data_IF_054346304041
#
_entry.id   IF_054346304041
#
_cell.length_a   1.000
_cell.length_b   1.000
_cell.length_c   1.000
_cell.angle_alpha   90.00
_cell.angle_beta   90.00
_cell.angle_gamma   90.00
#
_symmetry.space_group_name_H-M   'P 1'
#
loop_
_entity.id
_entity.type
_entity.pdbx_description
1 polymer ?
#
# COMPACT_ATOMS: atom_id res chain seq x y z
N UNK A 1 -10.87 -19.59 8.63
CA UNK A 1 -9.65 -18.31 9.29
C UNK A 1 -8.40 -18.79 9.88
N UNK A 2 -7.66 -18.84 9.44
CA UNK A 2 -6.11 -18.88 10.14
C UNK A 2 -5.24 -18.05 11.27
N UNK A 3 -4.60 -18.38 11.75
CA UNK A 3 -3.36 -17.88 12.57
C UNK A 3 -2.67 -16.75 11.96
N UNK A 4 -2.49 -17.43 10.97
CA UNK A 4 -1.26 -17.00 9.98
C UNK A 4 -1.96 -15.66 9.65
N UNK A 5 -3.42 -15.67 8.64
CA UNK A 5 -3.57 -14.63 8.35
C UNK A 5 -4.34 -13.33 9.33
N UNK A 6 -4.57 -14.06 10.38
CA UNK A 6 -4.91 -13.04 11.32
C UNK A 6 -3.64 -12.27 11.80
N UNK A 7 -2.48 -12.46 12.02
CA UNK A 7 -1.28 -12.46 12.04
C UNK A 7 -0.99 -11.46 11.22
N UNK A 8 -0.67 -11.60 9.68
CA UNK A 8 -0.60 -10.71 8.65
C UNK A 8 -1.25 -9.33 8.51
N UNK A 9 -2.85 -9.44 8.84
CA UNK A 9 -3.70 -8.45 9.33
C UNK A 9 -3.38 -7.76 10.07
N UNK A 10 -2.63 -8.34 11.27
CA UNK A 10 -2.76 -7.13 12.37
C UNK A 10 -1.18 -6.02 12.17
N UNK A 11 -0.05 -6.80 11.32
CA UNK A 11 0.85 -6.03 11.05
C UNK A 11 0.52 -5.50 10.07
N UNK A 12 -0.45 -5.46 8.97
CA UNK A 12 -0.92 -4.40 7.98
C UNK A 12 -1.31 -3.02 8.61
N UNK A 13 -2.39 -3.67 9.85
CA UNK A 13 -3.38 -2.53 10.51
C UNK A 13 -2.15 -1.79 11.63
N UNK A 14 -1.48 -2.24 11.87
CA UNK A 14 -0.07 -1.79 13.13
C UNK A 14 0.33 -0.45 12.06
N UNK A 15 1.10 -1.19 10.89
CA UNK A 15 1.19 -0.14 9.39
C UNK A 15 0.67 1.07 9.24
N UNK A 16 -0.64 0.65 8.96
CA UNK A 16 -1.88 1.55 9.07
C UNK A 16 -1.73 2.81 10.47
N UNK A 17 -1.29 2.37 11.30
CA UNK A 17 -1.82 3.19 12.31
C UNK A 17 -0.33 4.03 12.42
N UNK A 18 -0.02 3.73 12.33
CA UNK A 18 1.47 4.45 12.38
C UNK A 18 1.68 5.05 11.41
N UNK A 19 1.43 4.66 9.97
CA UNK A 19 1.08 6.03 8.69
C UNK A 19 0.14 7.51 9.05
N UNK A 20 -0.98 6.49 9.86
CA UNK A 20 -2.03 7.70 10.08
C UNK A 20 -1.20 8.28 11.23
N UNK A 21 -0.89 8.52 12.02
CA UNK A 21 -0.23 8.88 12.99
C UNK A 21 0.70 10.13 13.03
N UNK A 22 1.56 9.89 12.02
CA UNK A 22 2.55 10.31 11.50
C UNK A 22 1.65 11.53 10.64
N UNK A 23 0.95 11.00 9.93
CA UNK A 23 0.53 12.12 8.70
C UNK A 23 -0.76 12.76 9.34
N UNK A 24 -1.56 12.74 10.36
CA UNK A 24 -2.37 13.74 11.07
C UNK A 24 -1.64 14.93 11.95
N UNK A 25 -0.32 14.27 12.28
CA UNK A 25 0.78 15.22 12.76
C UNK A 25 1.48 16.34 11.73
N UNK A 26 1.13 16.08 10.31
CA UNK A 26 1.98 16.95 9.75
C UNK A 26 1.43 18.34 9.65
N UNK A 27 2.03 19.12 9.23
CA UNK A 27 1.55 20.71 8.95
C UNK A 27 1.10 20.86 7.63
N UNK A 28 0.46 21.84 6.92
CA UNK A 28 0.01 22.44 6.04
C UNK A 28 1.64 22.52 4.51
N UNK A 29 2.36 23.21 5.30
CA UNK A 29 4.29 22.95 5.21
C UNK A 29 4.54 21.37 4.72
N UNK A 30 4.27 20.84 5.76
CA UNK A 30 5.03 19.61 5.75
C UNK A 30 4.27 18.53 4.61
N UNK A 31 3.29 18.70 4.56
CA UNK A 31 1.92 18.11 2.97
C UNK A 31 2.34 18.53 1.88
N UNK A 32 2.98 19.43 1.50
CA UNK A 32 3.12 20.06 0.74
C UNK A 32 4.91 19.54 0.01
N UNK A 33 5.70 19.60 1.24
CA UNK A 33 7.10 19.34 0.70
C UNK A 33 7.07 18.00 -0.35
N UNK A 34 8.17 17.86 -0.94
CA UNK A 34 8.77 17.18 -2.17
C UNK A 34 9.70 16.42 -2.05
N UNK A 35 9.04 15.14 -1.54
CA UNK A 35 10.17 14.03 -1.49
C UNK A 35 11.23 13.16 -1.60
N UNK A 36 12.54 13.06 -1.55
CA UNK A 36 13.53 12.84 -2.62
C UNK A 36 13.75 11.78 -3.21
N UNK A 37 13.03 10.38 -2.52
CA UNK A 37 12.58 9.18 -3.29
C UNK A 37 11.49 9.14 -4.34
N UNK A 38 10.39 9.74 -4.05
CA UNK A 38 9.68 9.53 -5.14
C UNK A 38 9.34 10.83 -5.93
N UNK A 39 9.51 11.86 -5.43
CA UNK A 39 9.68 13.48 -5.88
C UNK A 39 8.36 13.92 -6.15
N UNK A 40 7.76 13.43 -4.80
CA UNK A 40 6.01 13.78 -5.10
C UNK A 40 5.82 14.83 -3.89
N UNK A 41 5.19 15.54 -3.87
CA UNK A 41 4.47 16.54 -2.70
C UNK A 41 3.75 14.92 -1.89
N UNK A 42 3.86 15.67 -0.79
CA UNK A 42 3.96 14.24 0.73
C UNK A 42 2.47 13.92 0.60
N UNK A 43 1.44 14.73 0.48
CA UNK A 43 0.28 14.97 0.17
C UNK A 43 -0.23 13.56 -0.57
N UNK A 44 0.49 13.82 -2.15
CA UNK A 44 -0.01 12.50 -3.28
C UNK A 44 1.14 11.69 -3.08
N UNK A 45 1.95 11.13 -2.29
CA UNK A 45 2.62 9.82 -1.34
C UNK A 45 1.61 9.67 -1.00
N UNK A 46 0.69 10.06 0.24
CA UNK A 46 -0.27 9.69 1.09
C UNK A 46 -1.33 9.31 0.11
N UNK A 47 -1.58 9.88 -0.90
CA UNK A 47 -3.12 9.92 -1.46
C UNK A 47 -2.47 8.43 -2.42
N UNK A 48 -1.42 7.88 -2.63
CA UNK A 48 -1.05 6.76 -3.78
C UNK A 48 -1.30 5.79 -2.75
N UNK A 49 -0.63 6.09 -1.26
CA UNK A 49 -0.87 4.70 -0.31
C UNK A 49 -2.08 4.19 -0.12
N UNK A 50 -2.72 5.42 -0.02
CA UNK A 50 -4.57 5.25 0.34
C UNK A 50 -5.29 4.20 -0.53
N UNK A 51 -4.81 4.68 -2.03
CA UNK A 51 -5.40 3.99 -3.10
C UNK A 51 -4.73 2.59 -3.44
N UNK A 52 -3.58 2.86 -2.84
CA UNK A 52 -2.94 1.35 -3.22
C UNK A 52 -3.16 0.32 -2.24
N UNK A 53 -3.99 1.01 -1.54
CA UNK A 53 -4.56 -0.38 -0.12
C UNK A 53 -5.94 -1.11 -1.27
N UNK A 54 -6.65 -0.15 -2.00
CA UNK A 54 -7.13 -1.07 -2.44
C UNK A 54 -6.74 -1.60 -3.57
N UNK A 55 -6.16 -1.19 -4.48
CA UNK A 55 -5.30 -1.76 -5.47
C UNK A 55 -4.66 -3.32 -5.21
N UNK A 56 -3.77 -3.04 -4.34
CA UNK A 56 -2.90 -3.99 -3.94
C UNK A 56 -3.93 -5.13 -3.56
N UNK A 57 -4.77 -5.02 -2.12
CA UNK A 57 -5.19 -6.14 -1.87
C UNK A 57 -6.34 -6.76 -2.72
N UNK A 58 -6.60 -6.15 -3.54
CA UNK A 58 -7.98 -6.34 -5.01
C UNK A 58 -6.61 -7.74 -5.35
N UNK A 59 -5.47 -7.09 -6.01
CA UNK A 59 -4.74 -8.19 -6.77
C UNK A 59 -4.18 -9.46 -6.26
N UNK A 60 -3.92 -9.16 -4.68
CA UNK A 60 -3.52 -10.41 -3.46
C UNK A 60 -4.79 -11.24 -3.67
N UNK A 61 -5.87 -10.38 -3.33
CA UNK A 61 -7.17 -11.06 -3.64
C UNK A 61 -7.63 -12.46 -4.47
N UNK A 62 -7.29 -11.93 -5.70
CA UNK A 62 -7.27 -12.67 -7.27
C UNK A 62 -6.44 -13.58 -7.35
N UNK A 63 -5.07 -13.29 -6.47
CA UNK A 63 -3.56 -14.09 -6.44
C UNK A 63 -4.21 -15.68 -6.02
N UNK A 64 -4.85 -15.00 -4.33
CA UNK A 64 -5.15 -16.36 -3.36
C UNK A 64 -6.49 -16.52 -3.62
N UNK A 65 -7.36 -16.41 -4.56
CA UNK A 65 -8.60 -16.90 -5.00
C UNK A 65 -7.84 -18.17 -6.62
N UNK A 66 -6.83 -17.89 -6.91
CA UNK A 66 -6.44 -18.43 -8.27
C UNK A 66 -6.93 -18.14 -9.55
N UNK A 67 -7.29 -16.49 -9.36
CA UNK A 67 -8.21 -15.73 -10.63
C UNK A 67 -6.70 -15.13 -11.65
N UNK A 68 -6.84 -15.29 -12.88
CA UNK A 68 -5.96 -14.00 -14.03
C UNK A 68 -5.81 -13.11 -13.27
N UNK A 69 -4.48 -12.73 -13.28
CA UNK A 69 -3.67 -11.58 -12.91
C UNK A 69 -3.83 -10.81 -14.23
N UNK A 70 -3.70 -9.30 -14.11
CA UNK A 70 -3.30 -8.80 -14.86
C UNK A 70 -2.26 -8.72 -15.21
N UNK A 71 -1.36 -8.71 -16.29
CA UNK A 71 -0.16 -8.50 -16.26
C UNK A 71 0.30 -6.98 -16.58
N UNK A 72 0.76 -7.15 -15.03
CA UNK A 72 2.02 -6.02 -14.68
C UNK A 72 3.40 -6.14 -14.60
N UNK A 73 3.57 -4.96 -15.45
CA UNK A 73 5.56 -4.99 -15.57
C UNK A 73 5.85 -3.55 -14.98
N UNK A 74 7.09 -3.41 -14.72
CA UNK A 74 7.83 -2.26 -13.81
C UNK A 74 7.26 -1.14 -15.07
N UNK A 75 7.28 -0.96 -16.02
CA UNK A 75 7.07 0.02 -16.93
C UNK A 75 5.31 0.62 -16.94
N UNK A 76 4.40 -0.45 -16.72
CA UNK A 76 3.14 -0.16 -16.47
C UNK A 76 2.93 0.50 -15.20
N UNK A 77 3.68 -0.18 -13.93
CA UNK A 77 3.76 0.06 -12.43
C UNK A 77 4.08 1.91 -12.80
N UNK A 78 4.90 2.60 -13.42
CA UNK A 78 5.71 3.40 -13.83
C UNK A 78 4.39 4.75 -14.05
N UNK A 79 4.01 4.22 -15.30
CA UNK A 79 2.95 4.72 -15.84
C UNK A 79 1.94 5.72 -15.18
N UNK A 80 1.66 4.24 -14.37
CA UNK A 80 0.13 4.36 -13.32
C UNK A 80 1.06 5.51 -12.94
N UNK A 81 1.53 5.40 -12.11
CA UNK A 81 2.27 6.12 -11.02
C UNK A 81 2.55 7.67 -11.44
N UNK A 82 3.25 7.35 -12.63
CA UNK A 82 3.15 9.03 -13.46
C UNK A 82 1.72 9.82 -13.48
N UNK A 83 0.62 8.73 -13.63
CA UNK A 83 -0.84 9.31 -14.13
C UNK A 83 -1.21 9.83 -12.89
N UNK A 84 -1.27 8.93 -11.59
CA UNK A 84 -1.55 9.52 -10.24
C UNK A 84 -1.08 10.51 -9.75
N UNK A 85 0.45 10.90 -10.04
CA UNK A 85 1.01 12.55 -9.66
C UNK A 85 0.11 13.42 -10.43
N UNK A 86 0.22 13.23 -11.84
CA UNK A 86 -0.97 14.40 -12.52
C UNK A 86 -1.91 14.39 -12.49
N UNK A 87 -3.05 13.42 -11.93
CA UNK A 87 -4.61 13.62 -11.49
C UNK A 87 -4.47 14.16 -9.92
N UNK A 88 -3.22 13.45 -8.97
CA UNK A 88 -3.51 14.25 -7.76
C UNK A 88 -2.62 14.92 -7.11
N UNK A 89 -1.97 15.86 -7.72
CA UNK A 89 -1.04 16.79 -7.08
C UNK A 89 -0.54 17.24 -6.19
N UNK A 90 -1.66 17.73 -5.58
CA UNK A 90 -2.42 18.13 -4.10
C UNK A 90 -3.75 17.95 -3.44
N UNK A 91 -3.43 16.59 -3.13
CA UNK A 91 -4.82 16.04 -2.64
C UNK A 91 -5.37 16.79 -0.94
N UNK A 92 -6.28 17.06 -0.69
CA UNK A 92 -7.24 17.11 0.51
C UNK A 92 -6.36 16.05 1.54
N UNK A 93 -5.94 16.82 2.99
CA UNK A 93 -5.26 15.83 3.64
C UNK A 93 -6.16 15.00 4.28
N UNK A 94 -7.18 15.63 4.76
CA UNK A 94 -8.60 15.08 5.51
C UNK A 94 -9.66 13.80 4.40
N UNK A 95 -9.48 14.35 3.54
CA UNK A 95 -10.39 13.19 2.45
C UNK A 95 -9.25 12.05 2.25
N UNK A 96 -7.95 11.94 1.99
CA UNK A 96 -7.16 11.24 1.75
C UNK A 96 -6.95 10.29 3.07
N UNK A 97 -6.97 10.74 4.69
CA UNK A 97 -7.05 10.04 5.42
C UNK A 97 -8.53 9.15 5.75
N UNK A 98 -9.41 10.19 5.45
CA UNK A 98 -10.89 8.87 5.06
C UNK A 98 -10.78 7.91 4.10
N UNK A 99 -10.01 7.67 3.25
CA UNK A 99 -9.90 7.12 2.07
C UNK A 99 -9.03 5.82 1.95
N UNK A 100 -8.01 6.51 3.15
CA UNK A 100 -6.77 5.34 3.89
C UNK A 100 -7.20 4.80 4.60
N UNK A 101 -8.38 5.14 5.63
CA UNK A 101 -8.83 4.37 6.88
C UNK A 101 -9.64 3.24 5.68
N UNK A 102 -10.65 3.57 5.10
CA UNK A 102 -11.91 3.43 4.46
C UNK A 102 -10.78 1.84 3.88
N UNK A 103 -10.10 2.17 2.94
CA UNK A 103 -9.52 1.01 1.95
C UNK A 103 -8.35 0.22 2.92
N UNK A 104 -8.20 0.75 3.88
CA UNK A 104 -7.45 0.15 4.74
C UNK A 104 -8.05 -1.07 5.44
N UNK A 105 -8.74 -0.59 6.05
CA UNK A 105 -10.02 -1.48 6.61
C UNK A 105 -10.84 -2.64 5.51
N UNK A 106 -11.00 -2.42 4.51
CA UNK A 106 -11.17 -3.22 3.58
C UNK A 106 -10.51 -4.27 2.96
N UNK A 107 -8.60 -3.78 3.13
CA UNK A 107 -7.52 -4.68 2.64
C UNK A 107 -7.54 -5.48 3.92
N UNK A 108 -7.57 -4.85 5.09
CA UNK A 108 -7.40 -5.67 6.28
C UNK A 108 -8.20 -7.35 6.41
N UNK A 109 -9.53 -6.78 5.93
CA UNK A 109 -10.39 -7.71 6.25
C UNK A 109 -9.99 -8.80 5.05
N UNK A 110 -9.59 -8.26 3.66
CA UNK A 110 -9.41 -9.31 2.71
C UNK A 110 -8.07 -10.12 3.03
N UNK A 111 -7.52 -9.93 3.75
CA UNK A 111 -6.16 -10.62 4.23
C UNK A 111 -6.19 -11.62 5.58
N UNK A 112 -7.39 -11.31 6.54
CA UNK A 112 -7.89 -12.07 7.45
C UNK A 112 -8.87 -13.55 7.07
N UNK A 113 -9.76 -12.63 5.84
CA UNK A 113 -9.95 -14.08 5.59
C UNK A 113 -9.49 -14.80 4.82
N UNK A 114 -8.26 -14.90 4.46
CA UNK A 114 -7.47 -15.70 3.32
C UNK A 114 -7.27 -16.99 4.45
N UNK A 115 -7.03 -18.77 3.99
CA UNK A 115 -7.11 -19.67 4.30
C UNK A 115 -5.57 -19.85 4.17
N UNK A 116 -5.17 -20.77 5.15
CA UNK A 116 -3.13 -21.22 4.88
C UNK A 116 -3.16 -21.64 3.62
N UNK A 117 -4.08 -22.61 3.02
CA UNK A 117 -3.93 -23.05 1.80
C UNK A 117 -3.69 -21.50 0.66
N UNK A 118 -4.18 -20.84 0.86
CA UNK A 118 -4.48 -19.62 0.05
C UNK A 118 -3.29 -18.61 0.29
N UNK A 119 -2.83 -18.73 1.26
CA UNK A 119 -1.50 -18.09 1.53
C UNK A 119 -0.22 -19.03 1.09
N UNK A 120 -0.28 -20.35 1.04
CA UNK A 120 1.06 -20.89 0.66
C UNK A 120 0.82 -20.93 -1.00
N UNK A 121 0.07 -20.19 -1.70
CA UNK A 121 -0.02 -20.33 -3.68
C UNK A 121 0.56 -19.60 -3.59
N UNK A 122 1.82 -20.37 -4.87
CA UNK A 122 2.84 -19.39 -5.35
C UNK A 122 2.51 -18.84 -6.82
N UNK A 123 2.89 -18.07 -6.78
CA UNK A 123 2.90 -17.18 -8.64
C UNK A 123 3.43 -16.12 -8.60
N UNK A 124 3.39 -15.32 -10.00
CA UNK A 124 4.29 -14.54 -10.21
C UNK A 124 3.09 -13.11 -10.41
N UNK A 125 3.47 -12.37 -9.55
CA UNK A 125 2.41 -10.71 -9.32
C UNK A 125 2.87 -9.93 -10.00
N UNK A 126 3.82 -9.63 -10.45
CA UNK A 126 4.66 -8.55 -11.46
C UNK A 126 5.81 -9.58 -11.98
N UNK A 127 5.68 -9.67 -13.27
CA UNK A 127 6.54 -9.64 -14.44
C UNK A 127 7.87 -9.94 -13.83
N UNK A 128 8.61 -9.03 -13.75
CA UNK A 128 9.71 -8.37 -13.57
C UNK A 128 10.10 -9.17 -12.12
N UNK A 129 9.77 -9.73 -11.39
CA UNK A 129 10.03 -10.10 -9.95
C UNK A 129 9.93 -11.60 -9.83
N UNK A 130 10.40 -12.46 -8.99
CA UNK A 130 10.62 -13.96 -8.68
C UNK A 130 9.03 -14.76 -8.51
N UNK A 131 8.81 -15.96 -8.79
CA UNK A 131 8.13 -16.25 -8.02
C UNK A 131 7.73 -16.67 -6.24
N UNK A 132 6.28 -15.99 -5.90
CA UNK A 132 6.69 -15.45 -4.28
C UNK A 132 4.79 -16.53 -3.68
N UNK A 133 4.82 -16.24 -2.98
CA UNK A 133 3.64 -16.97 -1.99
C UNK A 133 2.77 -15.88 -1.82
N UNK A 134 1.19 -15.96 -1.77
CA UNK A 134 -0.04 -14.99 -0.86
C UNK A 134 1.23 -14.26 -0.33
N UNK A 135 1.32 -15.08 1.40
CA UNK A 135 2.28 -14.97 2.28
C UNK A 135 3.13 -13.62 2.00
N UNK A 136 4.01 -14.11 1.22
CA UNK A 136 5.13 -13.21 0.94
C UNK A 136 5.02 -12.20 -0.01
N UNK A 137 3.83 -12.01 -0.94
CA UNK A 137 3.01 -10.80 -1.37
C UNK A 137 2.45 -10.32 -0.09
N UNK A 138 1.70 -10.70 0.45
CA UNK A 138 1.07 -9.98 1.43
C UNK A 138 2.31 -8.60 2.28
N UNK A 139 3.49 -9.33 2.58
CA UNK A 139 4.12 -8.98 3.47
C UNK A 139 5.42 -7.34 2.76
N UNK A 140 5.88 -8.73 1.49
CA UNK A 140 6.78 -7.81 0.52
C UNK A 140 5.71 -7.03 -0.60
N UNK A 141 4.56 -6.93 -0.27
CA UNK A 141 3.97 -5.61 -1.26
C UNK A 141 3.26 -4.73 -0.66
N UNK A 142 2.07 -5.26 0.30
CA UNK A 142 1.33 -4.34 0.74
C UNK A 142 1.58 -3.97 2.35
N UNK A 143 2.06 -4.90 3.10
CA UNK A 143 3.30 -3.69 4.09
C UNK A 143 4.13 -3.36 4.03
N UNK A 144 5.20 -3.96 2.91
CA UNK A 144 6.37 -3.17 2.69
C UNK A 144 5.52 -1.66 1.91
N UNK A 145 4.92 -1.34 1.17
CA UNK A 145 4.49 -0.11 0.58
C UNK A 145 4.15 1.06 1.51
N UNK A 146 3.63 0.32 2.94
CA UNK A 146 3.47 1.51 3.92
C UNK A 146 4.38 1.66 4.24
N UNK A 147 5.52 0.93 4.66
CA UNK A 147 6.74 1.56 5.13
C UNK A 147 7.22 2.39 4.46
N UNK A 148 7.77 2.21 3.49
CA UNK A 148 8.75 2.32 2.14
C UNK A 148 8.04 4.43 2.17
N UNK A 149 6.88 3.87 1.77
CA UNK A 149 6.64 5.52 1.92
C UNK A 149 6.41 6.35 2.69
N UNK A 150 5.79 6.15 4.09
CA UNK A 150 6.56 6.27 5.12
C UNK A 150 7.48 7.02 5.51
N UNK A 151 8.39 5.66 5.46
CA UNK A 151 10.35 6.40 5.63
C UNK A 151 9.99 7.60 4.48
N UNK A 152 9.77 7.61 3.27
CA UNK A 152 9.84 8.82 2.90
C UNK A 152 9.69 9.74 2.93
N UNK A 153 7.90 9.91 3.83
CA UNK A 153 7.80 10.68 4.53
C UNK A 153 8.29 11.37 5.69
N UNK A 154 8.61 10.25 6.52
CA UNK A 154 9.79 10.79 7.95
C UNK A 154 11.05 11.56 7.33
N UNK A 155 11.74 11.19 6.26
CA UNK A 155 12.91 11.59 6.23
C UNK A 155 12.43 12.75 5.44
N UNK A 156 11.55 13.09 4.97
CA UNK A 156 11.20 14.42 4.41
C UNK A 156 10.40 15.65 5.05
N UNK A 157 9.75 15.09 5.92
CA UNK A 157 9.42 15.69 7.06
C UNK A 157 10.02 16.17 8.59
N UNK A 158 10.73 15.00 8.93
CA UNK A 158 11.56 15.18 9.90
C UNK A 158 10.76 14.57 11.15
N UNK A 159 9.27 13.53 10.49
CA UNK A 159 8.10 13.23 11.30
C UNK A 159 8.73 11.96 12.23
N UNK A 160 8.94 11.55 13.51
CA UNK A 160 9.27 10.75 14.18
C UNK A 160 8.48 9.21 14.29
#
# INVERSE_FOLDING_TARGET
>A
MGARADQLAKKFEESCREFTTVVEGLSDADWKKVTAEEKWPVGCVAHHVAGGHARISRLLQMFAKNQPLPKLTRDLVNENNAKHLAEHPNPDKAETLEMFRANGSKASAIVRGLSDAELDRSGTVLADIPVMTVHQAIEGILISHVHEHLGSIRATTGAK
#
